data_IF_516246170311
#
_entry.id   IF_516246170311
#
_cell.length_a   1.000
_cell.length_b   1.000
_cell.length_c   1.000
_cell.angle_alpha   90.00
_cell.angle_beta   90.00
_cell.angle_gamma   90.00
#
_symmetry.space_group_name_H-M   'P 1'
#
loop_
_entity.id
_entity.type
_entity.pdbx_description
1 polymer ?
2 non-polymer ?
#
# COMPACT_ATOMS: atom_id res chain seq x y z
N UNK A 1 -0.70 10.63 -6.69
CA UNK A 1 -0.42 9.60 -5.66
C UNK A 1 -0.71 8.21 -6.24
N UNK A 2 -0.17 7.18 -5.62
CA UNK A 2 -0.40 5.79 -6.13
C UNK A 2 -0.80 4.89 -4.97
N UNK A 3 -1.82 4.09 -5.16
CA UNK A 3 -2.28 3.17 -4.07
C UNK A 3 -1.82 1.74 -4.39
N UNK A 4 -1.65 0.92 -3.38
CA UNK A 4 -1.22 -0.49 -3.61
C UNK A 4 -1.47 -1.31 -2.35
N UNK A 5 -2.43 -2.19 -2.38
CA UNK A 5 -2.73 -3.03 -1.19
C UNK A 5 -3.10 -4.45 -1.62
N UNK A 6 -2.74 -5.43 -0.82
CA UNK A 6 -3.07 -6.84 -1.19
C UNK A 6 -4.33 -7.27 -0.45
N UNK A 7 -5.42 -7.45 -1.17
CA UNK A 7 -6.69 -7.86 -0.52
C UNK A 7 -7.28 -9.07 -1.25
N UNK A 8 -7.98 -9.93 -0.54
CA UNK A 8 -8.58 -11.13 -1.19
C UNK A 8 -10.05 -10.87 -1.48
N UNK A 9 -10.69 -11.76 -2.20
CA UNK A 9 -12.13 -11.57 -2.53
C UNK A 9 -12.96 -11.53 -1.25
N UNK A 10 -12.42 -12.03 -0.16
CA UNK A 10 -13.17 -12.04 1.13
C UNK A 10 -13.13 -10.63 1.75
N UNK A 11 -12.76 -9.64 0.98
CA UNK A 11 -12.69 -8.25 1.52
C UNK A 11 -11.65 -8.18 2.64
N UNK A 12 -10.57 -8.90 2.51
CA UNK A 12 -9.52 -8.89 3.56
C UNK A 12 -8.32 -8.07 3.08
N UNK A 13 -7.40 -7.75 3.97
CA UNK A 13 -6.21 -6.96 3.56
C UNK A 13 -4.99 -7.42 4.37
N UNK A 14 -5.22 -7.95 5.54
CA UNK A 14 -4.08 -8.42 6.38
C UNK A 14 -4.63 -9.22 7.57
N UNK A 15 -3.77 -9.55 8.52
CA UNK A 15 -4.22 -10.32 9.71
C UNK A 15 -3.08 -10.42 10.72
N UNK A 16 -3.29 -9.91 11.91
CA UNK A 16 -2.22 -9.96 12.95
C UNK A 16 -0.97 -9.22 12.46
N UNK A 17 -1.17 -8.18 11.69
CA UNK A 17 0.00 -7.40 11.16
C UNK A 17 0.47 -8.01 9.84
N UNK A 18 0.89 -9.25 9.86
CA UNK A 18 1.37 -9.90 8.60
C UNK A 18 0.16 -10.32 7.76
N UNK A 19 0.39 -10.88 6.61
CA UNK A 19 -0.74 -11.32 5.74
C UNK A 19 -1.22 -12.71 6.18
N UNK A 20 -2.47 -13.02 5.88
CA UNK A 20 -3.13 -14.32 6.22
C UNK A 20 -2.72 -15.39 5.21
N UNK A 21 -2.46 -15.00 3.98
CA UNK A 21 -2.06 -15.99 2.94
C UNK A 21 -0.56 -15.85 2.66
N UNK A 22 0.00 -16.80 1.95
CA UNK A 22 1.46 -16.74 1.64
C UNK A 22 1.65 -16.58 0.13
N UNK A 23 2.05 -15.42 -0.31
CA UNK A 23 2.26 -15.19 -1.77
C UNK A 23 3.65 -14.58 -2.00
N UNK A 24 4.67 -15.42 -2.00
CA UNK A 24 6.11 -15.03 -2.21
C UNK A 24 6.24 -14.05 -3.38
N UNK A 25 5.49 -14.29 -4.43
CA UNK A 25 5.57 -13.38 -5.63
C UNK A 25 5.11 -11.98 -5.23
N UNK A 26 3.98 -11.86 -4.57
CA UNK A 26 3.48 -10.54 -4.15
C UNK A 26 4.46 -9.90 -3.16
N UNK A 27 5.13 -10.72 -2.38
CA UNK A 27 6.10 -10.17 -1.39
C UNK A 27 7.35 -9.66 -2.12
N UNK A 28 7.61 -10.18 -3.30
CA UNK A 28 8.80 -9.72 -4.07
C UNK A 28 8.43 -8.49 -4.91
N UNK A 29 7.16 -8.33 -5.21
CA UNK A 29 6.73 -7.16 -6.02
C UNK A 29 6.75 -5.90 -5.15
N UNK A 30 6.63 -6.06 -3.86
CA UNK A 30 6.63 -4.88 -2.94
C UNK A 30 7.99 -4.18 -3.03
N UNK A 31 9.07 -4.92 -3.02
CA UNK A 31 10.42 -4.30 -3.10
C UNK A 31 10.57 -3.61 -4.45
N UNK A 32 9.85 -4.05 -5.45
CA UNK A 32 9.95 -3.42 -6.80
C UNK A 32 9.09 -2.15 -6.83
N UNK A 33 8.04 -2.12 -6.04
CA UNK A 33 7.14 -0.92 -6.02
C UNK A 33 7.43 -0.10 -4.77
N UNK A 34 8.67 -0.06 -4.34
CA UNK A 34 9.03 0.72 -3.13
C UNK A 34 10.37 1.41 -3.35
N UNK A 35 11.27 0.78 -4.06
CA UNK A 35 12.60 1.39 -4.32
C UNK A 35 12.47 2.46 -5.40
N UNK A 36 13.02 3.63 -5.17
CA UNK A 36 12.93 4.71 -6.19
C UNK A 36 11.80 5.67 -5.83
N UNK A 37 10.75 5.16 -5.22
CA UNK A 37 9.61 6.04 -4.82
C UNK A 37 9.55 6.15 -3.30
N UNK A 38 8.76 7.08 -2.80
CA UNK A 38 8.66 7.24 -1.31
C UNK A 38 7.62 6.27 -0.77
N UNK A 39 7.99 5.48 0.21
CA UNK A 39 7.02 4.49 0.80
C UNK A 39 6.32 5.14 2.00
N UNK A 40 5.06 5.47 1.85
CA UNK A 40 4.31 6.09 2.97
C UNK A 40 3.55 5.01 3.73
N UNK A 41 3.80 4.89 5.01
CA UNK A 41 3.09 3.85 5.82
C UNK A 41 2.63 4.47 7.15
N UNK A 42 1.71 3.82 7.83
CA UNK A 42 1.23 4.36 9.12
C UNK A 42 2.08 3.82 10.27
N UNK A 43 1.62 3.92 11.48
CA UNK A 43 2.40 3.41 12.65
C UNK A 43 2.17 1.90 12.79
N UNK A 44 0.97 1.45 12.57
CA UNK A 44 0.67 0.00 12.68
C UNK A 44 1.39 -0.76 11.57
N UNK A 45 1.54 -0.16 10.43
CA UNK A 45 2.24 -0.84 9.29
C UNK A 45 3.75 -0.75 9.51
N UNK A 46 4.20 0.27 10.19
CA UNK A 46 5.68 0.42 10.43
C UNK A 46 6.17 -0.72 11.32
N UNK A 47 5.60 -0.86 12.49
CA UNK A 47 6.03 -1.95 13.41
C UNK A 47 5.69 -3.31 12.79
N UNK A 48 4.68 -3.35 11.94
CA UNK A 48 4.29 -4.63 11.30
C UNK A 48 5.44 -5.15 10.43
N UNK A 49 6.33 -4.27 10.03
CA UNK A 49 7.47 -4.70 9.18
C UNK A 49 8.36 -5.69 9.96
N UNK A 50 9.16 -6.45 9.25
CA UNK A 50 10.10 -7.48 9.81
C UNK A 50 11.36 -6.80 10.33
N UNK A 51 12.20 -6.32 9.46
CA UNK A 51 13.46 -5.65 9.91
C UNK A 51 13.43 -4.17 9.51
N UNK A 52 12.66 -3.37 10.20
CA UNK A 52 12.57 -1.92 9.86
C UNK A 52 13.81 -1.19 10.41
N UNK A 53 14.14 -0.06 9.81
CA UNK A 53 13.41 0.59 8.65
C UNK A 53 13.81 -0.09 7.34
N UNK A 54 13.08 0.18 6.28
CA UNK A 54 13.41 -0.44 4.96
C UNK A 54 14.39 0.49 4.20
N UNK A 55 15.59 -0.02 3.91
CA UNK A 55 16.67 0.73 3.17
C UNK A 55 16.37 0.72 1.67
N UNK A 56 17.16 1.42 0.90
CA UNK A 56 16.95 1.47 -0.57
C UNK A 56 15.57 2.07 -0.87
N UNK A 57 15.07 2.91 0.01
CA UNK A 57 13.75 3.54 -0.21
C UNK A 57 13.44 4.51 0.93
N UNK A 58 12.60 5.50 0.69
CA UNK A 58 12.27 6.49 1.75
C UNK A 58 11.28 5.84 2.74
N UNK A 59 11.39 6.17 3.99
CA UNK A 59 10.46 5.59 5.01
C UNK A 59 9.69 6.73 5.70
N UNK A 60 8.49 7.01 5.26
CA UNK A 60 7.69 8.09 5.89
C UNK A 60 6.66 7.48 6.84
N UNK A 61 6.29 8.22 7.86
CA UNK A 61 5.28 7.69 8.84
C UNK A 61 4.29 8.79 9.20
N UNK A 62 3.03 8.57 8.92
CA UNK A 62 1.99 9.60 9.24
C UNK A 62 1.35 9.28 10.59
N UNK A 63 1.50 10.15 11.56
CA UNK A 63 0.90 9.91 12.90
C UNK A 63 0.58 11.26 13.56
N UNK A 64 -0.51 11.32 14.29
CA UNK A 64 -0.89 12.59 14.97
C UNK A 64 -0.54 12.52 16.46
N UNK A 65 0.50 11.79 16.79
CA UNK A 65 0.91 11.66 18.22
C UNK A 65 2.37 12.09 18.37
N UNK A 66 2.65 12.92 19.35
CA UNK A 66 4.05 13.38 19.55
C UNK A 66 4.79 12.39 20.45
N UNK A 67 4.42 11.13 20.40
CA UNK A 67 5.09 10.11 21.24
C UNK A 67 5.79 9.08 20.34
N UNK A 68 5.25 8.84 19.18
CA UNK A 68 5.88 7.85 18.24
C UNK A 68 7.24 8.37 17.78
N UNK A 69 8.20 7.50 17.64
CA UNK A 69 9.55 7.93 17.19
C UNK A 69 10.09 6.95 16.16
N UNK A 70 10.78 7.42 15.16
CA UNK A 70 11.34 6.51 14.11
C UNK A 70 12.77 6.94 13.78
N UNK A 71 13.73 6.08 14.03
CA UNK A 71 15.15 6.43 13.73
C UNK A 71 15.45 6.13 12.26
N UNK A 72 15.87 7.14 11.52
CA UNK A 72 16.18 6.93 10.08
C UNK A 72 14.88 6.93 9.27
N UNK A 73 13.98 7.82 9.58
CA UNK A 73 12.69 7.89 8.84
C UNK A 73 12.09 9.29 8.99
N UNK A 74 11.42 9.76 7.96
CA UNK A 74 10.81 11.12 8.04
C UNK A 74 9.45 11.03 8.73
N UNK A 75 9.41 11.31 10.00
CA UNK A 75 8.12 11.24 10.76
C UNK A 75 7.27 12.47 10.43
N UNK A 76 6.31 12.32 9.55
CA UNK A 76 5.44 13.48 9.18
C UNK A 76 4.22 13.52 10.10
N UNK A 77 3.64 14.67 10.29
CA UNK A 77 2.45 14.79 11.17
C UNK A 77 1.39 15.67 10.49
N UNK A 78 1.36 15.66 9.18
CA UNK A 78 0.37 16.51 8.46
C UNK A 78 0.32 16.08 6.99
N UNK A 79 -0.83 16.19 6.36
CA UNK A 79 -0.94 15.79 4.93
C UNK A 79 -0.15 16.78 4.07
N UNK A 80 -0.10 18.03 4.46
CA UNK A 80 0.65 19.05 3.66
C UNK A 80 2.14 18.76 3.76
N UNK A 81 2.59 18.24 4.88
CA UNK A 81 4.05 17.94 5.04
C UNK A 81 4.43 16.79 4.10
N UNK A 82 3.54 15.84 3.92
CA UNK A 82 3.85 14.69 3.01
C UNK A 82 3.89 15.18 1.56
N UNK A 83 3.00 16.06 1.19
CA UNK A 83 2.98 16.59 -0.20
C UNK A 83 4.10 17.61 -0.38
N UNK A 84 4.43 18.32 0.67
CA UNK A 84 5.52 19.34 0.57
C UNK A 84 6.86 18.64 0.34
N UNK A 85 7.04 17.48 0.92
CA UNK A 85 8.32 16.74 0.75
C UNK A 85 8.38 16.15 -0.67
N UNK A 86 7.25 15.76 -1.20
CA UNK A 86 7.23 15.18 -2.58
C UNK A 86 7.55 16.28 -3.60
N UNK A 87 7.20 17.50 -3.30
CA UNK A 87 7.47 18.61 -4.24
C UNK A 87 8.98 18.84 -4.35
N UNK A 88 9.67 18.80 -3.24
CA UNK A 88 11.15 19.01 -3.25
C UNK A 88 11.82 17.85 -3.99
N UNK A 89 11.20 16.69 -3.97
CA UNK A 89 11.80 15.51 -4.67
C UNK A 89 10.83 15.02 -5.76
N UNK A 90 10.98 15.55 -6.96
CA UNK A 90 10.14 15.22 -8.16
C UNK A 90 10.63 13.91 -8.79
N UNK A 91 11.85 13.55 -8.54
CA UNK A 91 12.40 12.29 -9.11
C UNK A 91 11.71 11.09 -8.46
N UNK A 92 11.23 11.25 -7.25
CA UNK A 92 10.53 10.14 -6.56
C UNK A 92 9.03 10.30 -6.70
N UNK A 93 8.27 9.39 -6.14
CA UNK A 93 6.78 9.48 -6.25
C UNK A 93 6.15 9.11 -4.91
N UNK A 94 4.88 9.41 -4.74
CA UNK A 94 4.20 9.06 -3.46
C UNK A 94 3.45 7.74 -3.62
N UNK A 95 3.65 6.81 -2.71
CA UNK A 95 2.96 5.50 -2.81
C UNK A 95 2.36 5.14 -1.44
N UNK A 96 1.13 4.71 -1.42
CA UNK A 96 0.47 4.35 -0.14
C UNK A 96 0.41 2.83 -0.01
N UNK A 97 0.95 2.29 1.06
CA UNK A 97 0.92 0.80 1.25
C UNK A 97 -0.03 0.45 2.38
N UNK A 98 -0.22 1.34 3.32
CA UNK A 98 -1.14 1.08 4.47
C UNK A 98 -0.86 2.07 5.60
N UNK A 99 -1.56 2.00 6.72
CA UNK A 99 -2.63 0.96 6.91
C UNK A 99 -3.93 1.47 6.29
N UNK A 100 -5.05 0.98 6.76
CA UNK A 100 -6.37 1.43 6.20
C UNK A 100 -6.58 2.91 6.50
N UNK A 101 -6.07 3.37 7.62
CA UNK A 101 -6.24 4.81 7.99
C UNK A 101 -5.37 5.68 7.07
N UNK A 102 -4.25 5.15 6.64
CA UNK A 102 -3.36 5.94 5.74
C UNK A 102 -3.98 6.02 4.34
N UNK A 103 -4.64 4.98 3.91
CA UNK A 103 -5.28 4.99 2.56
C UNK A 103 -6.37 6.06 2.52
N UNK A 104 -7.31 6.01 3.42
CA UNK A 104 -8.40 7.02 3.44
C UNK A 104 -7.80 8.41 3.70
N UNK A 105 -6.63 8.47 4.27
CA UNK A 105 -5.99 9.79 4.55
C UNK A 105 -5.60 10.45 3.22
N UNK A 106 -5.15 9.68 2.26
CA UNK A 106 -4.75 10.25 0.95
C UNK A 106 -5.71 9.78 -0.14
N UNK A 107 -6.87 9.31 0.24
CA UNK A 107 -7.86 8.83 -0.76
C UNK A 107 -8.36 10.01 -1.60
N UNK A 108 -8.28 11.21 -1.07
CA UNK A 108 -8.74 12.41 -1.82
C UNK A 108 -7.75 12.71 -2.95
N UNK A 109 -6.48 12.68 -2.66
CA UNK A 109 -5.45 12.97 -3.70
C UNK A 109 -4.96 11.66 -4.32
N UNK A 110 -5.85 10.73 -4.52
CA UNK A 110 -5.45 9.41 -5.11
C UNK A 110 -5.54 9.50 -6.64
N UNK A 111 -4.74 8.73 -7.33
CA UNK A 111 -4.78 8.76 -8.83
C UNK A 111 -4.81 7.33 -9.36
N UNK A 112 -3.79 6.55 -9.08
CA UNK A 112 -3.75 5.14 -9.56
C UNK A 112 -4.31 4.22 -8.49
N UNK A 113 -4.73 3.04 -8.86
CA UNK A 113 -5.30 2.08 -7.86
C UNK A 113 -4.81 0.67 -8.18
N UNK A 114 -3.76 0.24 -7.53
CA UNK A 114 -3.22 -1.14 -7.78
C UNK A 114 -3.80 -2.10 -6.74
N UNK A 115 -4.76 -2.90 -7.13
CA UNK A 115 -5.38 -3.86 -6.17
C UNK A 115 -4.95 -5.29 -6.54
N UNK A 116 -4.60 -6.08 -5.57
CA UNK A 116 -4.18 -7.49 -5.85
C UNK A 116 -5.27 -8.44 -5.39
N UNK A 117 -6.05 -8.96 -6.30
CA UNK A 117 -7.15 -9.91 -5.91
C UNK A 117 -6.59 -11.33 -5.83
N UNK A 118 -7.11 -12.13 -4.93
CA UNK A 118 -6.62 -13.53 -4.78
C UNK A 118 -7.81 -14.48 -4.86
N UNK A 119 -7.70 -15.52 -5.65
CA UNK A 119 -8.82 -16.51 -5.78
C UNK A 119 -8.95 -17.29 -4.47
N UNK A 120 -7.85 -17.56 -3.81
CA UNK A 120 -7.91 -18.33 -2.54
C UNK A 120 -8.60 -17.49 -1.47
N UNK A 121 -9.56 -18.06 -0.78
CA UNK A 121 -10.28 -17.29 0.28
C UNK A 121 -9.44 -17.28 1.56
N UNK A 122 -9.41 -16.16 2.24
CA UNK A 122 -8.61 -16.07 3.49
C UNK A 122 -9.31 -15.12 4.47
N UNK A 123 -9.55 -15.57 5.69
CA UNK A 123 -10.22 -14.71 6.69
C UNK A 123 -9.18 -14.12 7.64
N UNK A 124 -9.40 -12.92 8.11
CA UNK A 124 -8.42 -12.28 9.04
C UNK A 124 -9.18 -11.44 10.08
N UNK A 125 -8.86 -10.18 10.17
CA UNK A 125 -9.55 -9.30 11.15
C UNK A 125 -9.70 -7.89 10.57
N UNK A 126 -8.78 -7.49 9.73
CA UNK A 126 -8.86 -6.13 9.12
C UNK A 126 -9.41 -6.25 7.69
N UNK A 127 -10.22 -5.30 7.29
CA UNK A 127 -10.79 -5.35 5.91
C UNK A 127 -10.33 -4.12 5.12
N UNK A 128 -10.69 -4.04 3.86
CA UNK A 128 -10.27 -2.88 3.03
C UNK A 128 -11.39 -1.84 3.01
N UNK A 129 -11.03 -0.57 2.96
CA UNK A 129 -12.07 0.50 2.94
C UNK A 129 -12.82 0.45 1.60
N UNK A 130 -13.97 1.11 1.55
CA UNK A 130 -14.85 1.20 0.34
C UNK A 130 -14.32 2.26 -0.63
N UNK A 131 -13.66 1.84 -1.68
CA UNK A 131 -13.12 2.82 -2.66
C UNK A 131 -14.19 3.15 -3.71
N UNK A 132 -14.21 4.38 -4.17
CA UNK A 132 -15.22 4.77 -5.18
C UNK A 132 -14.76 4.33 -6.57
N UNK A 133 -15.05 3.11 -6.94
CA UNK A 133 -14.62 2.61 -8.28
C UNK A 133 -15.47 3.27 -9.38
N UNK A 134 -16.55 3.90 -9.01
CA UNK A 134 -17.43 4.57 -10.02
C UNK A 134 -16.75 5.86 -10.52
N UNK A 135 -15.51 6.07 -10.17
CA UNK A 135 -14.79 7.30 -10.62
C UNK A 135 -13.39 6.92 -11.13
N UNK A 136 -13.26 5.75 -11.68
CA UNK A 136 -11.92 5.31 -12.19
C UNK A 136 -12.11 4.54 -13.49
N UNK A 137 -11.02 4.19 -14.14
CA UNK A 137 -11.12 3.43 -15.43
C UNK A 137 -9.93 2.49 -15.56
N UNK A 138 -10.16 1.27 -15.99
CA UNK A 138 -9.04 0.30 -16.15
C UNK A 138 -8.16 0.71 -17.32
N UNK A 139 -6.93 0.28 -17.32
CA UNK A 139 -6.00 0.65 -18.44
C UNK A 139 -5.06 -0.53 -18.72
N UNK A 140 -4.65 -1.23 -17.70
CA UNK A 140 -3.73 -2.39 -17.89
C UNK A 140 -4.01 -3.46 -16.84
N UNK A 141 -3.54 -4.66 -17.05
CA UNK A 141 -3.77 -5.76 -16.07
C UNK A 141 -2.73 -6.85 -16.25
N UNK A 142 -2.49 -7.64 -15.23
CA UNK A 142 -1.48 -8.74 -15.36
C UNK A 142 -1.97 -9.96 -14.58
N UNK A 143 -2.50 -10.94 -15.28
CA UNK A 143 -3.00 -12.17 -14.60
C UNK A 143 -1.84 -13.14 -14.41
N UNK A 144 -1.83 -13.85 -13.30
CA UNK A 144 -0.72 -14.83 -13.05
C UNK A 144 -1.28 -16.01 -12.24
N UNK A 145 -1.02 -17.22 -12.69
CA UNK A 145 -1.53 -18.41 -11.97
C UNK A 145 -0.38 -19.09 -11.23
N UNK A 146 -0.48 -19.22 -9.93
CA UNK A 146 0.61 -19.86 -9.14
C UNK A 146 0.49 -21.38 -9.25
N UNK A 147 1.19 -22.11 -8.42
CA UNK A 147 1.11 -23.60 -8.47
C UNK A 147 -0.26 -24.06 -7.98
N UNK A 148 -0.79 -23.43 -6.97
CA UNK A 148 -2.13 -23.83 -6.43
C UNK A 148 -3.17 -22.80 -6.86
N UNK A 149 -4.34 -23.26 -7.27
CA UNK A 149 -5.49 -22.41 -7.73
C UNK A 149 -5.75 -21.27 -6.73
N UNK A 150 -5.76 -21.59 -5.45
CA UNK A 150 -5.99 -20.55 -4.42
C UNK A 150 -4.88 -19.49 -4.47
N UNK A 151 -3.70 -19.89 -4.87
CA UNK A 151 -2.57 -18.93 -4.96
C UNK A 151 -2.66 -18.13 -6.26
N UNK A 152 -3.83 -18.07 -6.84
CA UNK A 152 -4.00 -17.31 -8.13
C UNK A 152 -4.42 -15.88 -7.80
N UNK A 153 -3.85 -14.92 -8.50
CA UNK A 153 -4.21 -13.49 -8.23
C UNK A 153 -4.01 -12.68 -9.52
N UNK A 154 -4.49 -11.46 -9.53
CA UNK A 154 -4.35 -10.60 -10.74
C UNK A 154 -4.08 -9.16 -10.31
N UNK A 155 -3.10 -8.52 -10.91
CA UNK A 155 -2.78 -7.11 -10.54
C UNK A 155 -3.59 -6.17 -11.42
N UNK A 156 -4.66 -5.63 -10.90
CA UNK A 156 -5.50 -4.68 -11.70
C UNK A 156 -4.94 -3.26 -11.58
N UNK A 157 -4.73 -2.62 -12.69
CA UNK A 157 -4.18 -1.22 -12.65
C UNK A 157 -5.22 -0.25 -13.20
N UNK A 158 -5.75 0.61 -12.35
CA UNK A 158 -6.76 1.59 -12.80
C UNK A 158 -6.16 3.00 -12.81
N UNK A 159 -6.80 3.92 -13.48
CA UNK A 159 -6.26 5.32 -13.53
C UNK A 159 -7.42 6.32 -13.41
N UNK A 160 -7.26 7.34 -12.62
CA UNK A 160 -8.34 8.35 -12.46
C UNK A 160 -8.44 9.21 -13.72
N UNK A 161 -9.63 9.53 -14.14
CA UNK A 161 -9.82 10.35 -15.37
C UNK A 161 -10.97 11.33 -15.16
N UNK A 162 -10.73 12.60 -15.40
CA UNK A 162 -11.81 13.62 -15.23
C UNK A 162 -11.56 14.80 -16.16
X LIG B 1 1.55 -6.16 -1.48
X LIG B 1 1.37 -5.11 -2.28
X LIG B 1 1.40 -3.83 -1.80
X LIG B 1 1.60 -3.59 -0.47
X LIG B 1 1.78 -6.03 -0.13
X LIG B 1 1.81 -4.69 0.46
X LIG B 1 2.05 -4.60 1.92
X LIG B 1 2.23 -5.81 2.69
X LIG B 1 2.19 -7.06 2.06
X LIG B 1 1.97 -7.18 0.69
X LIG B 1 2.48 -5.75 4.19
X LIG B 1 2.93 -7.03 4.75
X LIG B 1 4.18 -7.53 4.47
X LIG B 1 5.23 -6.69 3.99
X LIG B 1 6.53 -7.24 3.70
X LIG B 1 6.76 -8.62 3.91
X LIG B 1 5.73 -9.48 4.38
X LIG B 1 4.43 -8.91 4.67
X LIG B 1 2.11 -3.27 2.66
X LIG B 1 7.61 -6.44 3.22
X LIG B 1 8.00 -9.15 3.64
X LIG B 1 6.02 -10.86 4.56
X LIG B 1 7.44 -5.05 3.52
X LIG B 1 7.94 -9.80 2.39
X LIG B 1 5.12 -11.48 5.48
X LIG B 1 1.16 -5.31 -3.60
X LIG B 1 1.60 -2.26 -0.13
X LIG B 1 1.54 -7.07 -1.88
X LIG B 1 2.33 -7.95 2.65
X LIG B 1 1.94 -8.17 0.24
X LIG B 1 1.56 -5.48 4.71
X LIG B 1 3.24 -5.01 4.41
X LIG B 1 2.33 -7.53 5.34
X LIG B 1 5.03 -5.64 3.84
X LIG B 1 3.64 -9.54 5.02
X LIG B 1 2.91 -2.65 2.25
X LIG B 1 2.28 -3.42 3.72
X LIG B 1 1.16 -2.73 2.54
X LIG B 1 6.76 -4.59 2.80
X LIG B 1 8.39 -4.54 3.49
X LIG B 1 7.01 -4.94 4.52
X LIG B 1 8.92 -10.20 2.12
X LIG B 1 7.63 -9.10 1.61
X LIG B 1 7.23 -10.61 2.42
X LIG B 1 4.99 -10.87 6.37
X LIG B 1 5.52 -12.45 5.79
X LIG B 1 4.14 -11.63 5.01
X LIG B 1 1.15 -6.24 -3.97
X LIG B 1 1.03 -4.53 -4.22
X LIG B 1 1.45 -1.57 -0.84
X LIG B 1 1.74 -1.98 0.80
#
# INVERSE_FOLDING_TARGET
>A
TAFLWAQDRDGLIGKDGHLPWHLPDDLHYFRAQTVGKIMVVGRRTYESFPKRPLPERTNVVLTHQEDYQAQGAVVVHDVAAVFAYAKQHPDQELVIAGGAQIFTAFKDDVDTLLVTRLAGSFEGDTKMIPLNWDDFTKVSSRTVEDTNPALTHTYEVWQKKA
>B hetero
1 TMQ N1 C2 N3 C4 C3A C4A C5 C6 C7 C8 C9 N10 C11 C12 C13 C14 C15 C16 C17 O18 O19 O20 C21 C22 C23 N24 N25 HN H7 H8 H91 H92 HN1 H12 H16 H171 H172 H173 H211 H212 H213 H221 H222 H223 H231 H232 H233 HN21 HN22 HN51 HN52
#
